data_IF_696558129869
#
_entry.id   IF_696558129869
#
_cell.length_a   1.000
_cell.length_b   1.000
_cell.length_c   1.000
_cell.angle_alpha   90.00
_cell.angle_beta   90.00
_cell.angle_gamma   90.00
#
_symmetry.space_group_name_H-M   'P 1'
#
loop_
_entity.id
_entity.type
_entity.pdbx_description
1 polymer ?
#
# COMPACT_ATOMS: atom_id res chain seq x y z
N UNK A 1 38.86 28.93 -7.90
CA UNK A 1 37.75 27.92 -7.92
C UNK A 1 36.83 27.71 -6.50
N UNK A 2 35.75 28.56 -6.30
CA UNK A 2 34.95 28.67 -5.28
C UNK A 2 34.02 26.85 -5.63
N UNK A 3 34.25 26.03 -4.76
CA UNK A 3 33.66 25.53 -3.55
C UNK A 3 34.00 24.93 -2.55
N UNK A 4 33.89 25.96 -1.11
CA UNK A 4 34.84 24.96 -0.03
C UNK A 4 34.14 24.84 0.95
N UNK A 5 32.87 24.99 0.98
CA UNK A 5 32.12 25.04 1.82
C UNK A 5 30.87 23.93 1.26
N UNK A 6 30.99 22.99 2.08
CA UNK A 6 30.00 21.46 1.97
C UNK A 6 28.56 22.39 1.86
N UNK A 7 27.69 21.02 1.19
CA UNK A 7 26.35 21.03 1.36
C UNK A 7 25.52 20.93 2.84
N UNK A 8 26.15 20.37 3.67
CA UNK A 8 26.13 20.16 4.76
C UNK A 8 26.56 21.23 5.32
N UNK A 9 27.39 22.22 5.54
CA UNK A 9 27.43 23.37 6.33
C UNK A 9 26.64 24.38 6.32
N UNK A 10 25.76 24.35 4.86
CA UNK A 10 24.76 25.40 4.67
C UNK A 10 23.30 24.71 5.36
N UNK A 11 23.37 23.79 5.31
CA UNK A 11 22.44 23.22 6.07
C UNK A 11 22.20 23.52 7.57
N UNK A 12 23.34 23.78 8.16
CA UNK A 12 23.51 23.78 9.56
C UNK A 12 23.75 25.02 9.68
N UNK A 13 24.33 25.74 9.16
CA UNK A 13 24.24 27.49 9.09
C UNK A 13 22.68 27.77 9.01
N UNK A 14 21.73 26.89 8.22
CA UNK A 14 20.62 27.23 8.05
C UNK A 14 19.59 26.82 9.07
N UNK A 15 19.93 25.92 9.59
CA UNK A 15 18.82 25.18 10.82
C UNK A 15 19.25 26.36 11.70
N UNK A 16 20.44 26.72 12.24
CA UNK A 16 21.18 27.65 13.28
C UNK A 16 20.26 29.13 13.54
N UNK A 17 19.91 29.18 11.81
CA UNK A 17 19.61 30.84 11.76
C UNK A 17 17.91 30.67 12.30
N UNK A 18 16.94 29.41 11.63
CA UNK A 18 15.93 29.11 11.79
C UNK A 18 15.60 29.43 13.57
N UNK A 19 16.44 28.74 14.50
CA UNK A 19 16.17 28.38 15.80
C UNK A 19 16.01 29.75 16.49
N UNK A 20 16.80 30.96 15.86
CA UNK A 20 17.56 32.30 16.70
C UNK A 20 16.06 33.35 16.61
N UNK A 21 15.37 32.24 15.56
CA UNK A 21 14.12 33.78 14.68
C UNK A 21 13.02 33.26 15.81
N UNK A 22 12.80 32.82 16.96
CA UNK A 22 11.71 32.85 17.56
C UNK A 22 11.28 33.67 19.17
N UNK A 23 10.99 34.93 19.22
CA UNK A 23 9.99 34.99 19.85
C UNK A 23 9.49 37.07 19.22
N UNK A 24 8.54 37.58 19.46
CA UNK A 24 7.04 36.43 19.95
C UNK A 24 6.17 37.35 19.24
N UNK A 25 4.79 36.88 19.91
CA UNK A 25 3.29 37.12 19.62
C UNK A 25 2.92 38.01 18.98
N UNK A 26 1.51 37.40 17.75
CA UNK A 26 0.20 38.06 18.13
C UNK A 26 -0.83 37.52 18.00
N UNK A 27 -1.96 37.59 18.32
CA UNK A 27 -3.33 36.41 17.58
C UNK A 27 -3.95 37.33 16.46
N UNK A 28 -4.68 36.88 15.91
CA UNK A 28 -6.10 36.96 15.67
C UNK A 28 -7.10 35.77 14.87
N UNK A 29 -7.69 34.82 15.52
CA UNK A 29 -9.45 34.81 15.56
C UNK A 29 -9.17 34.23 13.68
N UNK A 30 -10.58 32.88 14.12
CA UNK A 30 -11.34 32.51 13.56
C UNK A 30 -11.92 32.52 11.82
N UNK A 31 -11.91 31.75 11.25
CA UNK A 31 -12.86 31.18 9.91
C UNK A 31 -13.67 29.75 9.88
N UNK A 32 -14.64 29.80 10.28
CA UNK A 32 -15.22 28.56 10.43
C UNK A 32 -15.19 27.14 9.54
N UNK A 33 -14.89 26.67 11.22
CA UNK A 33 -15.30 25.44 11.88
C UNK A 33 -17.39 25.02 11.88
N UNK A 34 -17.16 23.94 11.08
CA UNK A 34 -18.40 23.34 11.15
C UNK A 34 -18.50 22.63 12.16
N UNK A 35 -19.46 23.72 13.60
CA UNK A 35 -19.44 22.62 14.58
C UNK A 35 -20.61 21.36 14.63
N UNK A 36 -20.83 20.63 13.72
CA UNK A 36 -21.57 19.71 14.23
C UNK A 36 -21.43 18.28 13.30
N UNK A 37 -21.22 17.38 14.64
CA UNK A 37 -21.26 16.10 14.17
C UNK A 37 -20.91 15.48 15.20
N UNK A 38 -21.02 15.55 16.84
CA UNK A 38 -20.82 14.78 17.73
C UNK A 38 -22.25 13.85 18.16
N UNK A 39 -22.14 13.04 16.95
CA UNK A 39 -23.66 11.87 16.75
C UNK A 39 -22.63 10.87 17.44
N UNK A 40 -21.97 10.53 18.41
CA UNK A 40 -21.22 9.27 18.93
C UNK A 40 -22.53 8.33 18.55
N UNK A 41 -22.34 7.71 18.03
CA UNK A 41 -23.49 6.48 17.52
C UNK A 41 -22.64 5.30 18.52
N UNK A 42 -23.00 5.44 19.51
CA UNK A 42 -22.73 4.46 20.72
C UNK A 42 -24.30 3.23 20.62
N UNK A 43 -23.34 2.27 19.66
CA UNK A 43 -24.50 1.27 19.60
C UNK A 43 -24.37 -0.04 20.92
N UNK A 44 -25.75 0.74 21.68
CA UNK A 44 -25.56 -0.15 22.75
C UNK A 44 -26.49 -1.52 22.55
N UNK A 45 -25.13 -2.54 22.76
CA UNK A 45 -25.57 -4.08 22.87
C UNK A 45 -26.28 -4.29 24.10
N UNK A 46 -27.01 -3.88 24.48
CA UNK A 46 -28.07 -3.78 25.82
C UNK A 46 -28.72 -5.07 25.11
N UNK A 47 -28.71 -6.52 24.92
CA UNK A 47 -29.66 -7.64 24.87
C UNK A 47 -31.05 -7.20 25.64
N UNK A 48 -31.63 -6.26 24.24
CA UNK A 48 -33.00 -6.54 24.20
C UNK A 48 -34.08 -7.35 24.40
N UNK A 49 -34.74 -7.94 25.11
CA UNK A 49 -35.76 -9.26 25.70
C UNK A 49 -36.31 -8.99 24.25
N UNK A 50 -36.81 -9.62 23.51
CA UNK A 50 -37.40 -9.63 21.96
C UNK A 50 -38.68 -8.83 22.73
N UNK A 51 -39.11 -7.82 22.52
CA UNK A 51 -40.35 -7.28 22.43
C UNK A 51 -41.49 -7.97 22.06
N UNK A 52 -42.85 -8.38 22.57
CA UNK A 52 -43.92 -9.05 22.15
C UNK A 52 -44.42 -8.75 20.89
N UNK A 53 -43.94 -7.35 20.51
CA UNK A 53 -44.34 -6.61 18.78
C UNK A 53 -43.73 -7.51 17.68
N UNK A 54 -42.50 -8.39 17.81
CA UNK A 54 -41.85 -8.88 17.21
C UNK A 54 -42.17 -10.14 16.60
N UNK A 55 -43.08 -10.50 17.17
CA UNK A 55 -44.09 -11.93 17.34
C UNK A 55 -44.34 -12.38 15.68
N UNK A 56 -44.68 -11.29 14.65
CA UNK A 56 -44.73 -12.01 13.01
C UNK A 56 -43.37 -12.05 12.72
N UNK A 57 -42.32 -11.31 12.85
CA UNK A 57 -40.94 -11.66 12.92
C UNK A 57 -40.45 -13.01 12.67
N UNK A 58 -40.63 -13.58 14.37
CA UNK A 58 -39.99 -14.77 14.85
C UNK A 58 -40.55 -15.54 13.68
N UNK A 59 -41.93 -15.53 13.28
CA UNK A 59 -42.73 -16.00 12.44
C UNK A 59 -42.23 -16.77 10.61
N UNK A 60 -41.59 -15.50 10.27
CA UNK A 60 -40.82 -15.35 9.32
C UNK A 60 -39.41 -15.79 9.32
N UNK A 61 -38.52 -15.75 10.28
CA UNK A 61 -37.21 -16.07 10.42
C UNK A 61 -37.14 -17.87 11.16
N UNK A 62 -38.43 -18.40 11.00
CA UNK A 62 -38.44 -19.61 11.20
C UNK A 62 -38.73 -20.67 9.72
N UNK A 63 -38.77 -19.89 8.87
CA UNK A 63 -39.38 -20.13 7.45
C UNK A 63 -38.14 -19.99 6.55
N UNK A 64 -36.68 -19.10 7.06
CA UNK A 64 -35.46 -19.11 6.60
C UNK A 64 -34.95 -20.39 7.08
N UNK A 65 -34.91 -21.26 6.56
CA UNK A 65 -33.82 -22.36 6.61
C UNK A 65 -32.52 -22.13 7.00
N UNK A 66 -32.52 -22.62 7.86
CA UNK A 66 -31.07 -22.12 8.32
C UNK A 66 -30.31 -22.86 7.65
N UNK A 67 -29.22 -21.62 7.21
CA UNK A 67 -27.97 -22.12 6.16
C UNK A 67 -27.54 -23.25 6.60
N UNK A 68 -27.74 -24.61 6.26
CA UNK A 68 -26.54 -25.62 6.93
C UNK A 68 -25.47 -25.01 6.23
N UNK A 69 -24.49 -24.95 7.21
CA UNK A 69 -23.18 -24.74 7.26
C UNK A 69 -22.78 -25.68 6.01
N UNK A 70 -22.38 -24.79 5.02
CA UNK A 70 -21.81 -25.44 3.77
C UNK A 70 -20.52 -26.02 4.53
N UNK A 71 -20.18 -27.27 4.24
CA UNK A 71 -18.91 -27.88 4.56
C UNK A 71 -18.12 -26.65 3.56
N UNK A 72 -17.12 -26.10 4.64
CA UNK A 72 -16.22 -24.73 3.99
C UNK A 72 -15.33 -25.45 3.27
N UNK A 73 -15.69 -24.69 1.98
CA UNK A 73 -14.93 -25.78 0.94
C UNK A 73 -13.36 -26.04 1.55
N UNK A 74 -12.80 -26.87 1.60
CA UNK A 74 -11.74 -27.01 2.17
C UNK A 74 -10.60 -26.29 1.75
N UNK A 75 -9.67 -25.40 2.15
CA UNK A 75 -8.63 -24.34 1.43
C UNK A 75 -8.14 -25.38 0.55
N UNK A 76 -8.13 -25.30 0.03
CA UNK A 76 -7.21 -26.12 -1.67
C UNK A 76 -5.97 -25.26 -0.95
N UNK A 77 -4.89 -25.55 -0.87
CA UNK A 77 -3.88 -25.00 -0.11
C UNK A 77 -3.34 -24.14 -2.08
N UNK A 78 -3.56 -22.96 -1.49
CA UNK A 78 -3.26 -22.08 -2.88
C UNK A 78 -1.66 -22.16 -3.07
N UNK A 79 -2.07 -23.05 -4.17
CA UNK A 79 -0.67 -23.71 -4.61
C UNK A 79 0.21 -22.50 -5.19
N UNK A 80 1.35 -22.00 -4.59
CA UNK A 80 2.79 -21.39 -4.88
C UNK A 80 2.66 -21.03 -6.31
N UNK A 81 2.16 -20.39 -6.81
CA UNK A 81 2.73 -19.89 -8.19
C UNK A 81 4.03 -20.16 -8.37
N UNK A 82 4.52 -21.14 -9.21
CA UNK A 82 6.44 -20.86 -9.26
C UNK A 82 6.96 -20.07 -9.58
N UNK A 83 6.83 -18.68 -10.30
CA UNK A 83 7.28 -17.62 -10.36
C UNK A 83 7.38 -16.45 -8.99
N UNK A 84 6.68 -16.63 -8.26
CA UNK A 84 6.92 -16.15 -6.52
C UNK A 84 7.70 -16.65 -5.94
N UNK A 85 8.08 -17.92 -6.59
CA UNK A 85 9.31 -18.85 -4.86
C UNK A 85 10.81 -18.31 -5.74
N UNK A 86 10.68 -17.83 -6.83
CA UNK A 86 11.74 -17.25 -7.40
C UNK A 86 12.13 -15.81 -7.35
N UNK A 87 12.75 -15.63 -5.91
CA UNK A 87 12.87 -13.92 -5.27
C UNK A 87 14.39 -14.10 -5.48
N UNK A 88 14.96 -14.40 -6.21
CA UNK A 88 16.88 -13.64 -6.27
C UNK A 88 16.81 -12.84 -7.58
N UNK A 89 18.07 -12.34 -7.42
CA UNK A 89 17.48 -11.13 -8.42
C UNK A 89 18.14 -11.35 -9.48
N UNK A 90 18.88 -12.76 -9.44
CA UNK A 90 19.40 -13.00 -10.91
C UNK A 90 17.97 -13.59 -11.77
N UNK A 91 17.03 -14.36 -10.80
CA UNK A 91 16.09 -14.97 -10.92
C UNK A 91 15.21 -13.56 -12.43
N UNK A 92 14.59 -12.56 -11.26
CA UNK A 92 13.87 -11.22 -11.96
C UNK A 92 14.60 -10.52 -13.28
N UNK A 93 16.31 -10.73 -13.26
CA UNK A 93 16.76 -10.17 -13.99
C UNK A 93 17.02 -11.33 -15.67
N UNK A 94 16.76 -12.47 -15.38
CA UNK A 94 16.38 -13.46 -16.21
C UNK A 94 15.13 -13.62 -16.82
N UNK A 95 14.42 -12.96 -15.78
CA UNK A 95 12.72 -13.07 -16.55
C UNK A 95 12.45 -11.69 -17.37
N UNK A 96 12.86 -10.70 -16.90
CA UNK A 96 12.80 -9.29 -17.08
C UNK A 96 13.98 -9.04 -18.36
N UNK A 97 15.01 -10.00 -18.98
CA UNK A 97 15.49 -10.43 -20.21
C UNK A 97 16.13 -8.70 -20.74
N UNK A 98 16.60 -7.80 -19.68
CA UNK A 98 17.46 -6.68 -19.96
C UNK A 98 18.14 -6.67 -21.31
N UNK A 99 18.66 -5.89 -21.98
CA UNK A 99 19.53 -6.27 -23.52
C UNK A 99 20.39 -4.94 -23.23
N UNK A 100 21.53 -4.64 -24.26
CA UNK A 100 21.95 -3.46 -23.95
C UNK A 100 21.40 -2.47 -25.46
N UNK A 101 21.04 -3.12 -26.04
CA UNK A 101 19.86 -2.20 -27.04
C UNK A 101 18.77 -1.68 -26.64
N UNK A 102 18.30 -2.11 -25.55
CA UNK A 102 16.99 -1.86 -25.13
C UNK A 102 17.12 -0.19 -24.62
N UNK A 103 15.64 0.63 -25.18
CA UNK A 103 15.66 2.09 -25.10
C UNK A 103 14.78 2.16 -23.74
N UNK A 104 14.68 3.81 -23.03
CA UNK A 104 14.14 3.88 -22.12
C UNK A 104 12.45 3.75 -22.59
N UNK A 105 12.06 3.78 -23.83
CA UNK A 105 10.40 3.16 -23.76
C UNK A 105 10.76 1.98 -23.43
N UNK A 106 11.08 1.09 -23.91
CA UNK A 106 11.20 -0.52 -24.04
C UNK A 106 11.31 -1.14 -22.46
N UNK A 107 12.33 -0.55 -21.84
CA UNK A 107 12.46 -0.49 -20.49
C UNK A 107 11.16 -0.15 -19.82
N UNK A 108 10.43 0.64 -19.70
CA UNK A 108 9.24 1.34 -19.40
C UNK A 108 8.22 0.22 -19.99
N UNK A 109 8.23 -0.64 -21.34
CA UNK A 109 6.90 -1.78 -21.39
C UNK A 109 7.64 -3.30 -20.43
N UNK A 110 9.14 -3.43 -20.95
CA UNK A 110 9.13 -4.67 -19.88
C UNK A 110 8.84 -4.40 -18.04
N UNK A 111 8.66 -3.25 -17.47
CA UNK A 111 8.21 -2.94 -16.17
C UNK A 111 6.81 -3.33 -16.08
N UNK A 112 6.16 -2.85 -16.84
CA UNK A 112 4.45 -2.74 -16.91
C UNK A 112 4.25 -4.13 -17.22
N UNK A 113 4.92 -5.04 -18.40
CA UNK A 113 4.91 -6.48 -18.53
C UNK A 113 5.22 -7.16 -17.05
N UNK A 114 5.77 -7.16 -16.37
CA UNK A 114 6.74 -7.86 -15.41
C UNK A 114 5.08 -7.26 -13.73
N UNK A 115 5.29 -6.28 -14.05
CA UNK A 115 3.85 -5.59 -13.00
C UNK A 115 3.07 -6.32 -13.10
N UNK A 116 2.18 -6.62 -14.01
CA UNK A 116 1.16 -6.86 -14.36
C UNK A 116 1.03 -8.20 -13.62
N UNK A 117 2.36 -9.07 -13.37
CA UNK A 117 2.16 -10.69 -13.09
C UNK A 117 2.64 -10.51 -11.68
N UNK A 118 3.47 -9.71 -11.58
CA UNK A 118 3.79 -9.88 -10.12
C UNK A 118 3.57 -8.82 -9.28
N UNK A 119 2.55 -7.73 -9.19
CA UNK A 119 1.88 -6.71 -7.84
C UNK A 119 1.39 -7.83 -7.21
N UNK A 120 1.91 -7.21 -6.15
CA UNK A 120 1.23 -6.95 -4.61
C UNK A 120 -0.07 -7.28 -4.73
N UNK A 121 -0.68 -6.02 -5.16
CA UNK A 121 -2.33 -6.06 -5.08
C UNK A 121 -3.01 -7.55 -6.18
N UNK A 122 -2.25 -7.92 -6.99
CA UNK A 122 -2.93 -8.88 -7.61
C UNK A 122 -2.72 -10.26 -7.13
N UNK A 123 -2.27 -10.25 -6.00
CA UNK A 123 -1.35 -11.60 -6.11
C UNK A 123 -2.27 -12.03 -4.32
N UNK A 124 -2.67 -13.39 -3.65
CA UNK A 124 -3.10 -13.39 -2.68
C UNK A 124 -2.26 -12.98 -1.43
N UNK A 125 -2.60 -12.58 -0.50
CA UNK A 125 -2.23 -12.39 0.58
C UNK A 125 -0.88 -12.37 1.51
N UNK A 126 -0.80 -14.01 1.14
CA UNK A 126 0.27 -14.59 1.79
C UNK A 126 1.72 -14.95 0.38
N UNK A 127 1.46 -14.35 -0.32
CA UNK A 127 2.82 -14.20 -1.44
C UNK A 127 2.94 -12.94 -2.07
N UNK A 128 1.74 -11.91 -1.30
CA UNK A 128 2.54 -10.52 -1.66
C UNK A 128 4.28 -9.79 -0.85
N UNK A 129 4.39 -10.68 0.23
CA UNK A 129 6.09 -10.04 0.54
C UNK A 129 6.86 -10.48 -0.51
N UNK A 130 6.78 -11.68 -1.42
CA UNK A 130 7.78 -11.96 -2.23
C UNK A 130 7.35 -11.19 -3.84
N UNK A 131 5.87 -11.01 -3.88
CA UNK A 131 5.90 -9.92 -5.26
C UNK A 131 6.35 -8.29 -4.89
N UNK A 132 6.41 -8.18 -3.57
CA UNK A 132 6.96 -6.74 -3.40
C UNK A 132 8.38 -6.90 -3.59
N UNK A 133 9.36 -8.05 -3.01
CA UNK A 133 10.59 -8.20 -3.21
C UNK A 133 11.14 -8.29 -4.31
N UNK A 134 10.35 -8.50 -5.58
CA UNK A 134 9.97 -9.22 -6.94
C UNK A 134 10.07 -7.56 -7.49
N UNK A 135 9.42 -7.11 -7.12
CA UNK A 135 8.79 -5.73 -7.99
C UNK A 135 9.78 -4.81 -7.63
N UNK A 136 10.61 -4.83 -6.35
CA UNK A 136 11.55 -3.49 -5.97
C UNK A 136 12.67 -4.76 -6.51
N UNK A 137 13.25 -5.54 -6.95
CA UNK A 137 14.05 -6.17 -7.44
C UNK A 137 14.22 -5.60 -9.14
N UNK A 138 12.92 -5.57 -9.51
CA UNK A 138 12.85 -5.52 -11.09
C UNK A 138 13.22 -3.74 -11.17
N UNK A 139 12.32 -3.09 -10.19
CA UNK A 139 12.45 -1.47 -10.52
C UNK A 139 13.94 -1.04 -10.08
N UNK A 140 14.65 -1.72 -9.69
CA UNK A 140 15.96 -1.37 -9.10
C UNK A 140 16.91 -1.37 -10.48
N UNK A 141 16.77 -3.02 -10.98
CA UNK A 141 17.40 -2.85 -12.17
C UNK A 141 17.25 -2.39 -13.19
N UNK A 142 15.96 -1.61 -13.41
CA UNK A 142 15.54 -1.32 -14.94
C UNK A 142 15.87 0.22 -14.73
N UNK A 143 15.55 0.76 -13.47
CA UNK A 143 15.91 1.99 -12.99
C UNK A 143 18.07 2.31 -12.96
N UNK A 144 18.31 1.60 -13.03
CA UNK A 144 20.42 1.02 -13.24
C UNK A 144 20.29 1.24 -14.80
N UNK A 145 19.47 0.29 -15.24
CA UNK A 145 19.60 0.37 -16.97
C UNK A 145 19.48 1.65 -17.72
N UNK A 146 18.25 2.43 -16.88
CA UNK A 146 17.79 3.30 -17.81
C UNK A 146 19.08 4.86 -17.59
N UNK A 147 19.64 4.59 -16.45
CA UNK A 147 20.71 4.93 -15.61
C UNK A 147 22.14 5.15 -16.61
N UNK A 148 22.52 3.97 -17.32
CA UNK A 148 23.61 3.32 -18.12
C UNK A 148 22.92 4.32 -19.57
N UNK A 149 22.10 3.92 -19.89
CA UNK A 149 21.78 4.94 -21.11
C UNK A 149 21.88 5.90 -21.50
N UNK A 150 21.21 6.94 -20.39
CA UNK A 150 21.21 8.33 -19.89
C UNK A 150 23.12 8.83 -20.06
N UNK A 151 24.12 8.41 -19.69
CA UNK A 151 25.11 8.48 -19.37
C UNK A 151 25.73 8.61 -20.81
#
# INVERSE_FOLDING_TARGET
>A
MLFGQSVFQSVVERLEREDESDVPEEEIRSGFGINSFSSSLVFETATQEPSSANRPLESYLGFVEQPVAQPTPEAIPDIMPPHLERTALSDVSDELAINDKDTVETLSEKRRNFARLNHPDMVSPQFRHNANLRMTAANLLIDQAIRFITR
#
